data_IF_804849081349
#
_entry.id   IF_804849081349
#
_cell.length_a   1.000
_cell.length_b   1.000
_cell.length_c   1.000
_cell.angle_alpha   90.00
_cell.angle_beta   90.00
_cell.angle_gamma   90.00
#
_symmetry.space_group_name_H-M   'P 1'
#
loop_
_entity.id
_entity.type
_entity.pdbx_description
1 polymer ?
#
# COMPACT_ATOMS: atom_id res chain seq x y z
N UNK A 1 -12.84 -13.11 -10.99
CA UNK A 1 -12.39 -11.42 -11.48
C UNK A 1 -11.08 -11.65 -10.47
N UNK A 2 -9.77 -11.01 -11.14
CA UNK A 2 -8.55 -11.16 -10.57
C UNK A 2 -9.11 -10.65 -9.45
N UNK A 3 -7.66 -11.04 -8.26
CA UNK A 3 -7.53 -10.71 -7.51
C UNK A 3 -6.73 -9.07 -7.19
N UNK A 4 -6.96 -8.19 -6.65
CA UNK A 4 -6.17 -7.00 -6.90
C UNK A 4 -4.41 -7.49 -6.18
N UNK A 5 -3.51 -7.16 -6.87
CA UNK A 5 -1.95 -7.29 -6.37
C UNK A 5 -1.55 -6.42 -6.11
N UNK A 6 -1.66 -6.44 -4.73
CA UNK A 6 -1.70 -6.02 -3.45
C UNK A 6 0.17 -5.21 -3.68
N UNK A 7 1.49 -6.07 -4.28
CA UNK A 7 2.36 -5.61 -4.61
C UNK A 7 2.60 -4.91 -5.49
N UNK A 8 1.50 -4.74 -6.02
CA UNK A 8 1.91 -3.80 -8.08
C UNK A 8 1.23 -2.63 -6.75
N UNK A 9 0.32 -2.68 -6.42
CA UNK A 9 -0.23 -1.54 -5.31
C UNK A 9 0.54 -0.83 -4.93
N UNK A 10 1.48 -1.13 -4.26
CA UNK A 10 2.57 -0.51 -3.65
C UNK A 10 3.91 -0.02 -4.56
N UNK A 11 3.64 -1.15 -5.84
CA UNK A 11 5.06 -0.38 -6.98
C UNK A 11 6.36 -1.21 -6.59
N UNK A 12 6.13 -2.73 -5.58
CA UNK A 12 6.79 -3.53 -5.33
C UNK A 12 6.78 -5.08 -5.70
N UNK A 13 8.06 -5.93 -6.20
CA UNK A 13 7.98 -6.56 -6.51
C UNK A 13 7.23 -7.82 -5.85
N UNK A 14 6.81 -9.51 -6.29
CA UNK A 14 6.00 -10.09 -5.08
C UNK A 14 7.08 -10.59 -4.25
N UNK A 15 8.65 -10.97 -4.45
CA UNK A 15 9.77 -11.15 -3.53
C UNK A 15 10.21 -10.10 -2.25
N UNK A 16 9.50 -8.81 -2.15
CA UNK A 16 9.51 -7.94 -1.70
C UNK A 16 9.98 -8.42 -0.03
N UNK A 17 10.91 -7.94 0.63
CA UNK A 17 10.80 -7.95 1.89
C UNK A 17 10.12 -7.32 2.89
N UNK A 18 9.69 -7.46 4.49
CA UNK A 18 9.08 -7.17 4.96
C UNK A 18 9.14 -5.43 5.31
N UNK A 19 10.88 -5.31 5.20
CA UNK A 19 11.11 -4.10 5.48
C UNK A 19 10.69 -3.16 3.64
N UNK A 20 10.95 -3.85 3.03
CA UNK A 20 10.41 -2.96 1.91
C UNK A 20 9.13 -2.79 1.78
N UNK A 21 8.29 -3.48 2.25
CA UNK A 21 7.19 -3.54 2.33
C UNK A 21 6.71 -2.53 2.69
N UNK A 22 7.04 -1.84 4.11
CA UNK A 22 7.00 -1.44 4.75
C UNK A 22 7.27 0.10 4.33
N UNK A 23 8.18 -0.09 3.27
CA UNK A 23 8.97 2.05 3.02
C UNK A 23 8.44 1.91 1.73
N UNK A 24 7.56 1.10 0.68
CA UNK A 24 6.73 1.60 -0.21
C UNK A 24 5.72 2.12 0.62
N UNK A 25 5.06 1.47 1.48
CA UNK A 25 3.89 1.99 2.11
C UNK A 25 3.95 3.39 2.80
N UNK A 26 5.30 3.83 3.23
CA UNK A 26 5.72 4.77 3.78
C UNK A 26 5.78 5.56 3.00
N UNK A 27 6.19 5.60 1.60
CA UNK A 27 6.50 6.67 0.84
C UNK A 27 5.10 6.62 0.21
N UNK A 28 3.82 5.98 -0.27
CA UNK A 28 3.00 6.20 -0.43
C UNK A 28 1.72 7.03 0.74
N UNK A 29 2.12 6.45 1.91
CA UNK A 29 1.34 7.20 2.57
C UNK A 29 1.63 8.70 2.68
N UNK A 30 3.24 9.07 2.89
CA UNK A 30 3.29 10.81 2.63
C UNK A 30 3.05 10.94 0.93
N UNK A 31 3.29 10.31 0.26
CA UNK A 31 2.72 10.81 -0.77
C UNK A 31 1.50 11.32 -1.15
N UNK A 32 0.56 10.79 -0.98
CA UNK A 32 -0.84 10.98 -1.10
C UNK A 32 -1.85 10.98 0.60
N UNK A 33 -1.39 11.90 1.37
CA UNK A 33 -2.07 12.05 2.37
C UNK A 33 -2.93 12.82 2.27
N UNK A 34 -3.96 12.36 2.68
CA UNK A 34 -5.09 12.98 2.70
C UNK A 34 -5.03 14.64 3.31
N UNK A 35 -3.44 14.98 4.65
CA UNK A 35 -3.57 16.77 4.75
C UNK A 35 -2.92 16.78 3.41
N UNK A 36 -2.15 16.25 3.01
CA UNK A 36 -1.18 16.87 1.76
C UNK A 36 -2.04 16.86 0.81
N UNK A 37 -3.00 16.35 0.33
CA UNK A 37 -3.92 16.73 -0.93
C UNK A 37 -5.42 16.61 -0.41
N UNK A 38 -5.80 17.57 0.19
CA UNK A 38 -7.11 17.49 0.75
C UNK A 38 -8.44 17.32 0.25
N UNK A 39 -8.03 18.18 -1.60
CA UNK A 39 -9.07 18.10 -2.40
C UNK A 39 -8.96 16.95 -3.53
N UNK A 40 -8.38 16.02 -3.18
CA UNK A 40 -7.55 15.36 -4.25
C UNK A 40 -8.67 13.67 -4.18
N UNK A 41 -9.46 13.31 -4.90
CA UNK A 41 -10.08 11.93 -4.25
C UNK A 41 -9.35 10.41 -4.71
N UNK A 42 -8.64 11.10 -5.80
CA UNK A 42 -7.92 9.98 -6.27
C UNK A 42 -6.38 9.57 -5.21
N UNK A 43 -5.94 10.36 -4.97
CA UNK A 43 -4.81 10.48 -3.24
C UNK A 43 -5.53 9.53 -2.59
N UNK A 44 -6.99 10.11 -1.86
CA UNK A 44 -7.22 9.22 -1.19
C UNK A 44 -7.58 8.03 -1.39
N UNK A 45 -8.11 7.76 -2.69
CA UNK A 45 -8.05 6.45 -3.11
C UNK A 45 -6.54 5.58 -2.78
N UNK A 46 -5.94 6.17 -3.42
CA UNK A 46 -4.61 5.74 -3.60
C UNK A 46 -4.13 5.27 -1.90
N UNK A 47 -4.43 6.02 -1.08
CA UNK A 47 -3.86 5.94 0.03
C UNK A 47 -4.42 5.03 0.74
N UNK A 48 -6.04 4.82 0.96
CA UNK A 48 -6.44 3.64 1.37
C UNK A 48 -6.01 2.53 0.65
N UNK A 49 -5.71 2.33 -0.69
CA UNK A 49 -5.41 1.03 -1.52
C UNK A 49 -3.79 0.56 -0.82
N UNK A 50 -3.49 1.90 -0.73
CA UNK A 50 -1.85 1.48 -0.19
C UNK A 50 -1.63 0.61 1.44
N UNK A 51 -2.66 1.33 2.23
CA UNK A 51 -2.90 0.77 3.17
C UNK A 51 -3.68 -0.47 3.72
N UNK A 52 -4.37 -1.05 2.63
CA UNK A 52 -4.59 -2.25 2.74
C UNK A 52 -3.73 -2.90 2.42
N UNK A 53 -3.33 -2.48 1.32
CA UNK A 53 -2.07 -3.72 0.78
C UNK A 53 -1.10 -3.70 1.66
N UNK A 54 -0.83 -2.82 2.60
CA UNK A 54 0.43 -3.06 3.97
C UNK A 54 0.01 -4.01 4.53
N UNK A 55 -1.69 -3.55 5.27
CA UNK A 55 -2.30 -4.06 5.76
C UNK A 55 -2.55 -5.67 5.94
N UNK A 56 -2.31 -6.49 4.57
CA UNK A 56 -2.72 -7.79 4.07
C UNK A 56 -0.99 -8.39 3.83
N UNK A 57 0.02 -7.41 3.67
CA UNK A 57 1.32 -7.95 2.88
C UNK A 57 2.30 -8.02 4.37
N UNK A 58 1.40 -7.17 5.11
CA UNK A 58 2.30 -7.27 6.59
C UNK A 58 1.85 -8.31 7.27
N UNK A 59 0.80 -8.74 7.18
CA UNK A 59 0.40 -9.71 7.81
C UNK A 59 0.30 -11.23 7.75
N UNK A 60 1.84 -11.51 7.38
CA UNK A 60 2.18 -12.56 6.98
C UNK A 60 1.55 -14.04 7.62
N UNK A 61 2.22 -13.34 9.51
CA UNK A 61 1.71 -14.72 9.84
C UNK A 61 0.62 -15.32 9.97
N UNK A 62 -0.79 -14.17 9.70
CA UNK A 62 -1.93 -14.69 9.93
C UNK A 62 -2.44 -15.08 8.47
N UNK A 63 -1.51 -14.82 7.66
CA UNK A 63 -1.88 -15.72 6.45
C UNK A 63 -1.64 -17.08 6.19
N UNK A 64 -0.78 -17.13 6.77
CA UNK A 64 -0.29 -18.77 7.02
C UNK A 64 -1.37 -19.55 7.78
#
# INVERSE_FOLDING_TARGET
MAKRDYYDTLGINKGASASEIKKAYRKMAIKFHPDKNPDDKSAEDKFKEAAEAYEILSDGDKKA
#
